data_IF_070841309408
#
_entry.id   IF_070841309408
#
_cell.length_a   1.000
_cell.length_b   1.000
_cell.length_c   1.000
_cell.angle_alpha   90.00
_cell.angle_beta   90.00
_cell.angle_gamma   90.00
#
_symmetry.space_group_name_H-M   'P 1'
#
loop_
_entity.id
_entity.type
_entity.pdbx_description
1 polymer ?
#
# COMPACT_ATOMS: atom_id res chain seq x y z
N UNK A 1 51.65 -2.91 32.99
CA UNK A 1 50.21 -3.05 32.88
C UNK A 1 50.61 -4.78 32.82
N UNK A 2 49.84 -5.64 33.64
CA UNK A 2 49.76 -6.78 33.50
C UNK A 2 49.24 -7.00 32.58
N UNK A 3 49.82 -8.64 31.81
CA UNK A 3 48.55 -9.18 30.51
C UNK A 3 47.22 -9.25 30.72
N UNK A 4 46.35 -9.75 32.11
CA UNK A 4 45.33 -9.52 32.47
C UNK A 4 44.79 -8.43 32.41
N UNK A 5 45.01 -7.29 33.10
CA UNK A 5 44.38 -5.86 32.53
C UNK A 5 44.25 -5.84 31.05
N UNK A 6 45.41 -6.08 30.24
CA UNK A 6 45.36 -5.37 28.73
C UNK A 6 44.28 -6.67 28.46
N UNK A 7 43.98 -7.78 28.71
CA UNK A 7 43.02 -8.66 27.90
C UNK A 7 41.40 -7.98 28.60
N UNK A 8 41.27 -7.67 29.97
CA UNK A 8 40.26 -6.92 30.11
C UNK A 8 39.70 -6.28 29.68
N UNK A 9 40.47 -4.96 28.95
CA UNK A 9 40.32 -3.72 28.58
C UNK A 9 39.93 -3.77 26.63
N UNK A 10 40.68 -4.83 26.20
CA UNK A 10 40.34 -5.72 24.74
C UNK A 10 38.84 -5.97 25.05
N UNK A 11 38.37 -6.82 26.04
CA UNK A 11 36.79 -7.44 25.99
C UNK A 11 36.33 -6.29 26.22
N UNK A 12 36.21 -5.11 27.20
CA UNK A 12 35.03 -3.88 26.91
C UNK A 12 35.26 -3.04 25.82
N UNK A 13 36.27 -2.84 25.30
CA UNK A 13 36.45 -1.98 23.94
C UNK A 13 35.56 -2.95 22.77
N UNK A 14 36.01 -4.10 22.81
CA UNK A 14 35.50 -5.02 21.77
C UNK A 14 33.44 -4.71 21.92
N UNK A 15 32.97 -5.35 23.25
CA UNK A 15 31.92 -4.98 23.65
C UNK A 15 31.40 -3.52 23.42
N UNK A 16 31.77 -2.48 23.30
CA UNK A 16 31.47 -0.70 23.30
C UNK A 16 31.44 -1.23 21.85
N UNK A 17 32.24 -1.78 21.03
CA UNK A 17 32.49 -1.37 19.11
C UNK A 17 30.70 -2.46 18.99
N UNK A 18 30.87 -3.52 19.36
CA UNK A 18 29.76 -4.37 18.75
C UNK A 18 28.30 -3.74 19.31
N UNK A 19 28.08 -2.94 20.81
CA UNK A 19 26.83 -2.22 21.21
C UNK A 19 26.66 -0.99 19.63
N UNK A 20 27.65 0.10 19.43
CA UNK A 20 27.32 0.49 18.59
C UNK A 20 27.57 0.07 17.52
N UNK A 21 27.65 -0.97 16.47
CA UNK A 21 27.61 -1.18 15.72
C UNK A 21 26.12 -1.79 15.67
N UNK A 22 25.33 -2.36 16.77
CA UNK A 22 24.06 -2.92 16.71
C UNK A 22 22.90 -1.91 16.42
N UNK A 23 23.84 -0.57 17.52
CA UNK A 23 22.51 0.47 17.45
C UNK A 23 22.59 1.16 16.10
N UNK A 24 23.53 1.61 15.13
CA UNK A 24 23.77 1.67 13.74
C UNK A 24 23.10 1.45 13.05
N UNK A 25 23.35 -0.28 13.16
CA UNK A 25 22.56 -1.53 11.94
C UNK A 25 20.83 -1.38 12.59
N UNK A 26 20.41 -0.86 13.69
CA UNK A 26 19.05 -0.52 14.08
C UNK A 26 18.35 1.04 13.86
N UNK A 27 19.04 2.19 13.89
CA UNK A 27 18.91 2.97 13.29
C UNK A 27 18.74 3.14 11.62
N UNK A 28 19.79 2.63 11.26
CA UNK A 28 19.59 1.77 9.25
C UNK A 28 18.47 1.33 9.20
N UNK A 29 17.16 0.77 9.95
CA UNK A 29 15.97 0.20 9.99
C UNK A 29 15.31 1.20 10.35
N UNK A 30 15.23 2.23 11.50
CA UNK A 30 14.31 3.40 11.43
C UNK A 30 13.65 4.10 10.54
N UNK A 31 14.55 4.31 9.52
CA UNK A 31 14.61 5.97 8.57
C UNK A 31 13.93 5.98 7.14
N UNK A 32 13.01 4.79 7.11
CA UNK A 32 12.27 4.25 5.89
C UNK A 32 10.85 4.50 5.70
N UNK A 33 10.01 4.50 6.63
CA UNK A 33 8.49 4.15 6.29
C UNK A 33 7.62 5.57 6.22
N UNK A 34 6.66 5.93 5.64
CA UNK A 34 5.48 6.68 6.04
C UNK A 34 4.17 6.25 6.12
N UNK A 35 3.77 6.94 6.81
CA UNK A 35 2.08 6.76 7.20
C UNK A 35 1.52 7.07 5.55
N UNK A 36 0.75 6.20 5.17
CA UNK A 36 -0.25 6.06 4.13
C UNK A 36 -1.74 6.03 4.57
N UNK A 37 -2.73 6.70 3.94
CA UNK A 37 -3.97 6.23 4.21
C UNK A 37 -4.73 5.45 3.12
N UNK A 38 -5.25 4.01 3.55
CA UNK A 38 -5.62 3.07 3.19
C UNK A 38 -7.26 3.14 3.30
N UNK A 39 -8.40 3.02 2.36
CA UNK A 39 -9.82 2.66 2.36
C UNK A 39 -10.65 1.66 2.28
N UNK A 40 -11.01 1.17 3.62
CA UNK A 40 -11.31 -0.19 3.46
C UNK A 40 -13.17 0.05 3.63
N UNK A 41 -14.10 -0.95 3.75
CA UNK A 41 -15.43 -1.19 3.55
C UNK A 41 -15.43 -1.12 5.25
N UNK A 42 -16.32 0.02 5.65
CA UNK A 42 -17.41 -0.10 7.12
C UNK A 42 -18.20 -1.00 6.89
N UNK A 43 -18.58 -2.23 7.81
CA UNK A 43 -19.68 -2.76 7.79
C UNK A 43 -20.81 -2.61 7.90
N UNK A 44 -20.77 -1.33 8.94
CA UNK A 44 -22.26 -0.47 9.35
C UNK A 44 -23.06 -0.15 8.24
N UNK A 45 -22.21 0.90 7.40
CA UNK A 45 -23.04 1.64 6.27
C UNK A 45 -22.45 1.28 4.51
N UNK A 46 -21.61 0.55 4.80
CA UNK A 46 -21.16 -0.39 3.55
C UNK A 46 -20.62 0.81 2.68
N UNK A 47 -19.86 2.03 3.42
CA UNK A 47 -18.99 3.01 2.63
C UNK A 47 -17.21 2.86 2.98
N UNK A 48 -16.40 3.94 2.39
CA UNK A 48 -15.11 3.67 2.54
C UNK A 48 -14.69 4.53 3.39
N UNK A 49 -14.00 3.48 4.57
CA UNK A 49 -13.52 4.50 5.88
C UNK A 49 -11.71 4.58 5.83
N UNK A 50 -10.97 5.46 6.22
CA UNK A 50 -9.39 4.86 6.41
C UNK A 50 -8.93 4.35 7.33
N UNK A 51 -7.73 3.43 7.41
CA UNK A 51 -6.70 3.53 8.45
C UNK A 51 -5.42 4.13 7.89
N UNK A 52 -4.64 4.72 9.32
CA UNK A 52 -3.44 5.06 8.77
C UNK A 52 -2.36 3.61 8.85
N UNK A 53 -1.64 3.41 7.67
CA UNK A 53 -0.99 2.06 7.45
C UNK A 53 0.53 2.92 7.66
N UNK A 54 1.48 2.40 8.51
CA UNK A 54 2.81 2.26 7.85
C UNK A 54 3.62 1.28 6.76
N UNK A 55 3.90 1.97 5.47
CA UNK A 55 4.52 1.38 4.79
C UNK A 55 6.38 2.00 3.84
N UNK A 56 6.51 1.38 3.60
CA UNK A 56 8.05 1.40 3.37
C UNK A 56 8.31 2.52 2.16
N UNK A 57 8.62 3.72 2.77
CA UNK A 57 9.08 4.57 1.84
C UNK A 57 10.40 4.12 0.54
N UNK A 58 9.92 4.14 -0.80
CA UNK A 58 10.14 4.01 -1.78
C UNK A 58 10.85 5.41 -2.61
N UNK A 59 11.82 5.28 -3.07
CA UNK A 59 12.48 6.59 -3.59
C UNK A 59 11.59 6.64 -5.07
N UNK A 60 11.74 5.54 -5.70
CA UNK A 60 11.03 5.64 -6.82
C UNK A 60 9.26 5.47 -6.80
N UNK A 61 8.64 6.42 -7.65
CA UNK A 61 7.35 6.60 -7.76
C UNK A 61 6.55 5.29 -8.39
N UNK A 62 6.52 4.44 -9.39
CA UNK A 62 6.28 3.60 -9.47
C UNK A 62 6.01 2.21 -8.21
N UNK A 63 7.34 1.85 -7.45
CA UNK A 63 7.67 1.27 -6.56
C UNK A 63 6.53 1.49 -5.44
N UNK A 64 6.93 2.79 -5.16
CA UNK A 64 6.23 3.65 -3.92
C UNK A 64 4.14 3.30 -4.09
N UNK A 65 3.81 2.98 -5.31
CA UNK A 65 2.75 3.11 -5.14
C UNK A 65 2.63 1.45 -5.17
N UNK A 66 3.09 0.93 -5.69
CA UNK A 66 2.53 -0.60 -5.93
C UNK A 66 2.92 -0.89 -4.53
N UNK A 67 3.76 -0.70 -3.61
CA UNK A 67 3.88 -1.05 -2.02
C UNK A 67 2.48 -0.78 -1.20
N UNK A 68 1.88 0.41 -1.89
CA UNK A 68 0.43 1.04 -0.95
C UNK A 68 -0.20 0.57 -1.55
N UNK A 69 -0.67 0.02 -2.89
CA UNK A 69 -1.49 -0.98 -3.37
C UNK A 69 -1.54 -2.39 -3.36
N UNK A 70 -0.37 -2.90 -3.06
CA UNK A 70 -0.14 -4.76 -2.58
C UNK A 70 -0.30 -4.61 -1.12
N UNK A 71 -0.24 -3.25 -0.30
CA UNK A 71 -0.62 -3.64 1.28
C UNK A 71 -1.87 -3.28 1.04
N UNK A 72 -2.50 -2.58 0.36
CA UNK A 72 -3.91 -2.28 0.68
C UNK A 72 -4.64 -3.46 0.05
N UNK A 73 -3.92 -4.59 -1.03
CA UNK A 73 -4.56 -6.16 -1.26
C UNK A 73 -4.91 -6.52 -0.01
N UNK A 74 -3.94 -6.57 0.41
CA UNK A 74 -3.87 -7.48 1.90
C UNK A 74 -5.06 -7.41 3.18
N UNK A 75 -5.49 -6.40 2.90
CA UNK A 75 -7.02 -5.91 3.84
C UNK A 75 -6.43 -5.16 4.86
N UNK A 76 -7.36 -4.89 5.94
CA UNK A 76 -7.09 -3.77 6.94
C UNK A 76 -6.68 -4.47 8.06
N UNK A 77 -5.99 -3.70 9.02
CA UNK A 77 -4.96 -4.34 10.10
C UNK A 77 -6.41 -3.62 11.18
N UNK A 78 -7.19 -2.54 10.63
CA UNK A 78 -8.53 -2.68 11.95
C UNK A 78 -9.50 -3.89 11.65
N UNK A 79 -9.46 -4.45 12.58
CA UNK A 79 -10.64 -5.61 13.19
C UNK A 79 -11.62 -5.55 12.68
N UNK A 80 -12.33 -3.94 12.65
CA UNK A 80 -13.75 -3.34 12.57
C UNK A 80 -14.18 -3.01 11.15
N UNK A 81 -12.96 -3.31 10.07
CA UNK A 81 -13.15 -2.79 8.86
C UNK A 81 -13.23 -4.39 7.89
N UNK A 82 -13.71 -4.47 7.35
CA UNK A 82 -14.24 -5.32 6.57
C UNK A 82 -13.00 -5.28 5.29
N UNK A 83 -12.81 -6.62 4.82
CA UNK A 83 -11.78 -6.79 4.12
C UNK A 83 -12.11 -6.76 2.80
N UNK A 84 -12.60 -6.21 1.65
CA UNK A 84 -13.02 -6.25 0.49
C UNK A 84 -12.60 -6.96 -0.76
N UNK A 85 -11.02 -7.38 -0.69
CA UNK A 85 -10.12 -8.23 -1.30
C UNK A 85 -9.91 -9.42 -0.72
N UNK A 86 -10.00 -10.42 -1.97
CA UNK A 86 -9.79 -11.86 -1.93
C UNK A 86 -8.43 -11.75 -1.47
N UNK A 87 -7.77 -13.09 -0.61
CA UNK A 87 -6.34 -13.49 -0.50
C UNK A 87 -5.45 -13.78 -1.41
N UNK A 88 -5.82 -13.90 -2.88
CA UNK A 88 -5.63 -13.84 -4.31
C UNK A 88 -4.89 -12.67 -4.98
N UNK A 89 -5.87 -11.76 -4.44
CA UNK A 89 -6.06 -10.24 -5.19
C UNK A 89 -4.57 -10.41 -5.38
N UNK A 90 -4.15 -9.44 -6.75
CA UNK A 90 -2.49 -9.10 -7.11
C UNK A 90 -2.29 -8.16 -8.10
N UNK A 91 -1.65 -7.05 -7.41
CA UNK A 91 -1.27 -5.98 -8.62
C UNK A 91 -0.12 -7.04 -9.16
N UNK A 92 -0.02 -7.11 -10.72
CA UNK A 92 0.47 -7.15 -11.92
C UNK A 92 1.19 -6.28 -12.18
N UNK A 93 1.22 -4.97 -12.44
CA UNK A 93 1.84 -4.20 -13.37
C UNK A 93 1.30 -2.70 -12.55
N UNK A 94 2.32 -1.99 -12.92
CA UNK A 94 1.46 -0.54 -12.68
C UNK A 94 2.97 0.75 -13.72
N UNK A 95 1.59 1.28 -14.33
CA UNK A 95 2.23 2.30 -15.23
C UNK A 95 1.93 3.62 -14.96
N UNK A 96 2.92 4.80 -14.51
CA UNK A 96 2.29 5.81 -14.31
C UNK A 96 2.66 6.79 -15.89
N UNK A 97 1.67 7.88 -15.97
CA UNK A 97 1.52 8.67 -17.18
C UNK A 97 1.26 10.12 -16.73
N UNK A 98 2.09 11.00 -16.79
CA UNK A 98 1.39 12.04 -16.40
C UNK A 98 0.78 12.16 -14.92
N UNK A 99 -0.77 12.65 -15.09
CA UNK A 99 -1.49 12.71 -13.92
C UNK A 99 -2.82 11.40 -13.65
N UNK A 100 -2.41 10.13 -14.81
CA UNK A 100 -3.21 9.15 -14.63
C UNK A 100 -1.77 7.55 -14.33
N UNK A 101 -2.89 6.85 -13.89
CA UNK A 101 -2.25 5.18 -13.76
C UNK A 101 -2.70 4.54 -14.59
N UNK A 102 -1.95 3.64 -14.68
CA UNK A 102 -2.27 2.01 -15.42
C UNK A 102 -2.44 0.92 -14.38
N UNK A 103 -3.46 0.83 -14.29
CA UNK A 103 -3.22 -0.91 -12.75
C UNK A 103 -3.79 -1.78 -13.19
N UNK A 104 -2.58 -3.01 -14.05
CA UNK A 104 -2.92 -4.41 -14.03
C UNK A 104 -3.17 -5.24 -12.73
N UNK A 105 -4.39 -6.12 -12.70
CA UNK A 105 -4.46 -7.42 -11.75
C UNK A 105 -4.85 -8.46 -12.18
N UNK A 106 -4.76 -9.57 -11.14
CA UNK A 106 -5.29 -10.73 -11.60
C UNK A 106 -6.67 -10.88 -11.75
N UNK A 107 -7.55 -11.84 -12.11
CA UNK A 107 -9.07 -11.91 -12.50
C UNK A 107 -9.52 -12.11 -10.90
N UNK A 108 -8.70 -12.55 -9.71
CA UNK A 108 -9.40 -12.72 -8.42
C UNK A 108 -9.39 -11.81 -7.86
N UNK A 109 -8.82 -10.64 -8.19
CA UNK A 109 -8.96 -8.95 -7.30
C UNK A 109 -10.45 -8.43 -7.59
N UNK A 110 -11.24 -9.22 -8.43
CA UNK A 110 -12.63 -8.36 -8.53
C UNK A 110 -13.85 -9.83 -8.77
N UNK A 111 -13.18 -11.12 -8.73
CA UNK A 111 -14.30 -12.33 -8.45
C UNK A 111 -14.81 -12.13 -6.94
N UNK A 112 -14.52 -10.86 -5.73
CA UNK A 112 -14.90 -11.04 -4.36
C UNK A 112 -16.31 -10.40 -4.43
N UNK A 113 -16.72 -9.57 -5.16
CA UNK A 113 -18.32 -8.82 -4.33
C UNK A 113 -18.91 -8.46 -5.39
N UNK A 114 -20.11 -8.22 -4.98
CA UNK A 114 -22.03 -7.99 -5.70
C UNK A 114 -21.48 -6.55 -6.64
N UNK A 115 -20.32 -5.90 -5.79
CA UNK A 115 -20.15 -4.43 -5.99
C UNK A 115 -18.74 -3.94 -6.45
N UNK A 116 -18.84 -4.07 -7.83
CA UNK A 116 -16.88 -3.62 -8.31
C UNK A 116 -16.75 -2.81 -8.09
N UNK A 117 -17.79 -1.33 -7.76
CA UNK A 117 -17.67 -0.36 -7.59
C UNK A 117 -16.59 0.14 -6.98
N UNK A 118 -17.04 -0.08 -5.12
CA UNK A 118 -16.28 -0.64 -3.94
C UNK A 118 -14.84 -0.29 -4.27
N UNK A 119 -14.75 -1.58 -5.08
CA UNK A 119 -12.91 -2.11 -4.81
C UNK A 119 -12.46 -0.72 -6.10
N UNK A 120 -12.68 -0.57 -6.67
CA UNK A 120 -12.39 0.54 -7.69
C UNK A 120 -11.98 1.63 -6.79
N UNK A 121 -13.40 1.98 -6.21
CA UNK A 121 -13.23 3.69 -5.06
C UNK A 121 -12.29 3.48 -4.01
N UNK A 122 -11.73 2.27 -3.53
CA UNK A 122 -11.02 1.87 -2.51
C UNK A 122 -9.62 2.17 -3.38
N UNK A 123 -9.41 1.89 -4.21
CA UNK A 123 -8.35 1.89 -4.76
C UNK A 123 -8.03 3.37 -5.18
N UNK A 124 -9.06 3.77 -5.80
CA UNK A 124 -8.61 5.13 -6.37
C UNK A 124 -8.83 6.50 -4.79
N UNK A 125 -9.81 6.02 -4.22
CA UNK A 125 -9.06 6.84 -2.95
C UNK A 125 -8.23 6.84 -2.33
N UNK A 126 -7.08 5.35 -2.26
CA UNK A 126 -6.21 5.11 -1.77
C UNK A 126 -4.97 5.67 -2.38
N UNK A 127 -5.58 5.81 -3.81
CA UNK A 127 -3.97 6.59 -4.34
C UNK A 127 -4.32 8.25 -4.66
N UNK A 128 -5.34 8.75 -4.47
CA UNK A 128 -5.59 10.26 -4.51
C UNK A 128 -5.10 10.93 -3.10
N UNK A 129 -5.59 10.20 -2.21
CA UNK A 129 -5.27 10.70 -0.95
C UNK A 129 -3.57 11.09 -0.25
N UNK A 130 -2.58 9.86 -1.28
CA UNK A 130 -1.30 9.42 -0.96
C UNK A 130 -0.31 10.07 -2.32
N UNK A 131 -1.11 10.19 -3.14
CA UNK A 131 -0.42 10.94 -4.05
C UNK A 131 -1.50 11.85 -5.28
N UNK A 132 -1.60 12.84 -4.18
CA UNK A 132 -2.34 13.85 -5.37
C UNK A 132 -2.39 14.49 -6.79
N UNK A 133 -1.16 14.27 -7.31
CA UNK A 133 -0.59 14.19 -8.63
C UNK A 133 -1.15 13.45 -9.20
N UNK A 134 -2.16 12.18 -8.95
CA UNK A 134 -3.11 11.15 -9.52
C UNK A 134 -4.23 11.54 -9.75
N UNK A 135 -4.70 12.07 -10.32
CA UNK A 135 -6.21 12.42 -11.17
C UNK A 135 -7.34 10.82 -11.24
N UNK A 136 -6.52 10.25 -12.36
CA UNK A 136 -7.47 9.36 -12.51
C UNK A 136 -6.58 7.92 -12.61
N UNK A 137 -7.30 6.80 -12.92
CA UNK A 137 -6.94 5.31 -13.30
C UNK A 137 -7.07 4.61 -13.42
N UNK A 138 -6.79 3.79 -14.81
CA UNK A 138 -7.26 2.46 -16.01
C UNK A 138 -7.04 1.20 -15.09
N UNK A 139 -7.87 0.59 -15.28
CA UNK A 139 -7.97 -0.90 -14.74
C UNK A 139 -7.52 -1.71 -15.73
N UNK A 140 -6.89 -2.37 -15.58
CA UNK A 140 -6.29 -3.92 -16.55
C UNK A 140 -7.21 -5.25 -15.51
N UNK A 141 -7.19 -5.89 -16.59
CA UNK A 141 -7.00 -7.56 -15.62
C UNK A 141 -6.47 -8.32 -16.94
N UNK A 142 -5.35 -8.96 -16.45
CA UNK A 142 -4.17 -9.92 -17.26
C UNK A 142 -3.83 -8.99 -18.83
N UNK A 143 -3.69 -7.94 -18.52
CA UNK A 143 -2.84 -6.76 -19.88
C UNK A 143 -4.52 -6.07 -20.44
N UNK A 144 -6.05 -6.86 -20.15
CA UNK A 144 -7.20 -6.07 -21.12
C UNK A 144 -7.70 -5.18 -20.08
N UNK A 145 -7.97 -4.22 -21.18
CA UNK A 145 -8.69 -2.82 -20.63
C UNK A 145 -9.82 -3.58 -20.00
N UNK A 146 -10.12 -3.03 -18.21
CA UNK A 146 -11.22 -3.36 -17.78
C UNK A 146 -12.43 -2.40 -18.24
N UNK A 147 -13.14 -2.96 -18.89
CA UNK A 147 -14.37 -1.60 -19.53
C UNK A 147 -15.58 -1.25 -18.87
N UNK A 148 -16.05 -2.64 -18.08
CA UNK A 148 -16.74 -3.00 -17.44
C UNK A 148 -16.46 -3.90 -16.29
N UNK A 149 -16.49 -3.82 -15.35
CA UNK A 149 -17.34 -4.66 -13.54
C UNK A 149 -18.76 -4.79 -13.91
N UNK A 150 -18.86 -5.96 -14.03
CA UNK A 150 -20.28 -6.50 -14.11
C UNK A 150 -21.04 -5.43 -14.54
N UNK A 151 -22.43 -4.62 -13.90
CA UNK A 151 -22.89 -3.47 -14.80
C UNK A 151 -22.38 -2.13 -14.52
N UNK A 152 -20.98 -2.05 -14.01
CA UNK A 152 -20.22 -1.14 -13.48
C UNK A 152 -19.58 -0.65 -14.98
N UNK A 153 -19.50 0.64 -15.23
CA UNK A 153 -18.72 1.31 -16.15
C UNK A 153 -19.37 2.04 -17.29
N UNK A 154 -19.28 2.70 -18.05
CA UNK A 154 -17.84 2.40 -18.77
C UNK A 154 -16.36 3.09 -18.07
N UNK A 155 -15.54 2.27 -18.51
CA UNK A 155 -14.37 3.00 -17.73
C UNK A 155 -13.19 3.01 -18.56
N UNK A 156 -13.62 3.17 -20.05
CA UNK A 156 -12.67 3.33 -20.69
C UNK A 156 -11.76 4.77 -20.50
N UNK A 157 -12.63 5.79 -20.19
CA UNK A 157 -12.53 7.27 -19.90
C UNK A 157 -11.66 7.31 -18.46
N UNK A 158 -10.94 5.68 -18.18
CA UNK A 158 -10.44 6.35 -16.61
C UNK A 158 -11.31 7.14 -15.56
N UNK A 159 -10.79 6.26 -14.23
CA UNK A 159 -11.83 6.15 -13.04
C UNK A 159 -11.38 7.59 -12.38
N UNK A 160 -12.31 8.12 -11.98
CA UNK A 160 -12.08 9.29 -10.70
C UNK A 160 -12.34 8.53 -9.67
N UNK A 161 -11.77 8.89 -8.33
CA UNK A 161 -12.41 8.90 -7.20
C UNK A 161 -13.71 9.23 -7.16
N UNK A 162 -14.52 8.69 -6.63
CA UNK A 162 -16.27 9.52 -6.07
C UNK A 162 -16.52 9.52 -4.45
N UNK A 163 -16.85 10.59 -4.02
CA UNK A 163 -16.98 10.86 -2.52
C UNK A 163 -18.24 10.64 -1.81
N UNK A 164 -19.00 9.74 -2.49
CA UNK A 164 -20.47 9.36 -2.44
C UNK A 164 -20.02 7.83 -1.86
N UNK A 165 -18.52 6.97 -2.10
CA UNK A 165 -18.51 6.02 -1.40
C UNK A 165 -17.64 6.81 -0.07
N UNK A 166 -17.48 7.18 0.57
CA UNK A 166 -16.86 8.03 1.29
C UNK A 166 -17.92 7.75 2.46
N UNK A 167 -17.82 7.53 4.26
CA UNK A 167 -18.14 7.73 5.43
C UNK A 167 -18.28 8.81 5.39
N UNK A 168 -19.34 9.87 6.15
CA UNK A 168 -19.90 11.30 6.25
C UNK A 168 -18.78 11.61 7.45
#
# INVERSE_FOLDING_TARGET
MSMNQLLVFRKKVFFIISSIILIIICFSCFNSTLYVKMFYVNPKDNKLVYENREVKKESNKIKHLTAIIDDLLLGPVNPDFKNQFNSKSKLLAVVIEKNSVNLDFNRETFETIDDPAIIINSIMHTIRFNDKSIERAFFYVEGILFNYIGNYGPLDKGVISDNNYLSK
#
